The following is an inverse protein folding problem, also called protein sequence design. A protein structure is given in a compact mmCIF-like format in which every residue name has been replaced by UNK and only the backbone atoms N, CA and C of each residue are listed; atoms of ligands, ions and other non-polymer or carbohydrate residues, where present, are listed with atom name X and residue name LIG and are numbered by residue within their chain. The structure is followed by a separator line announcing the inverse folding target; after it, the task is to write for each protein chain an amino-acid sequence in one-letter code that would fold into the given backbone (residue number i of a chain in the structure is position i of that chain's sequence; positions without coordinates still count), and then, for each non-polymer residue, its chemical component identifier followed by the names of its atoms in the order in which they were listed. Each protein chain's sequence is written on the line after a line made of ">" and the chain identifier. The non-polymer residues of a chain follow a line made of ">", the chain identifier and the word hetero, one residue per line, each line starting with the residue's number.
data_IF_548211952936
#
_entry.id   IF_548211952936
#
_cell.length_a   1.000
_cell.length_b   1.000
_cell.length_c   1.000
_cell.angle_alpha   90.00
_cell.angle_beta   90.00
_cell.angle_gamma   90.00
#
_symmetry.space_group_name_H-M   'P 1'
#
loop_
_entity.id
_entity.type
_entity.pdbx_description
1 polymer ?
#
# COMPACT_ATOMS: atom_id res chain seq x y z
N UNK A 1 -14.01 -2.46 -18.33
CA UNK A 1 -12.23 -2.74 -19.42
C UNK A 1 -12.38 -1.16 -20.01
N UNK A 2 -13.15 0.01 -20.39
CA UNK A 2 -13.14 1.03 -21.48
C UNK A 2 -12.77 2.10 -20.70
N UNK A 3 -13.23 2.33 -19.14
CA UNK A 3 -12.19 2.93 -18.41
C UNK A 3 -11.02 3.12 -17.89
N UNK A 4 -10.24 2.03 -17.97
CA UNK A 4 -8.82 2.09 -17.32
C UNK A 4 -8.05 2.32 -18.74
N UNK A 5 -8.57 2.32 -19.94
CA UNK A 5 -7.26 2.97 -20.66
C UNK A 5 -7.03 4.37 -20.74
N UNK A 6 -8.00 5.15 -20.50
CA UNK A 6 -8.07 6.31 -20.41
C UNK A 6 -7.05 7.14 -19.28
N UNK A 7 -7.33 6.26 -18.03
CA UNK A 7 -6.32 6.70 -17.14
C UNK A 7 -4.66 6.67 -17.33
N UNK A 8 -4.55 5.25 -18.00
CA UNK A 8 -2.63 5.19 -18.58
C UNK A 8 -2.49 6.30 -19.76
N UNK A 9 -3.92 6.58 -20.52
CA UNK A 9 -2.98 7.83 -21.59
C UNK A 9 -2.63 9.18 -20.81
N UNK A 10 -3.62 9.23 -19.75
CA UNK A 10 -3.23 10.47 -19.27
C UNK A 10 -1.94 10.48 -18.16
N UNK A 11 -1.31 9.54 -17.75
CA UNK A 11 0.59 9.34 -17.30
C UNK A 11 1.21 9.41 -18.38
N UNK A 12 1.33 8.80 -19.45
CA UNK A 12 1.81 8.66 -20.68
C UNK A 12 2.61 10.07 -21.40
N UNK A 13 1.33 11.18 -21.23
CA UNK A 13 1.04 12.59 -21.59
C UNK A 13 2.23 13.28 -21.08
N UNK A 14 2.08 12.89 -19.63
CA UNK A 14 2.76 14.50 -18.91
C UNK A 14 4.49 13.95 -18.60
N UNK A 15 4.74 12.49 -19.28
CA UNK A 15 6.09 12.51 -19.53
C UNK A 15 6.66 13.24 -20.89
N UNK A 16 6.52 14.03 -22.16
CA UNK A 16 7.08 14.21 -23.11
C UNK A 16 7.01 15.77 -23.10
N UNK A 17 7.08 16.70 -21.82
CA UNK A 17 7.19 18.19 -21.72
C UNK A 17 7.92 18.46 -21.24
N UNK A 18 9.09 17.79 -20.59
CA UNK A 18 10.80 18.02 -19.85
C UNK A 18 11.69 18.54 -20.60
N UNK A 19 11.74 18.55 -22.29
CA UNK A 19 13.12 19.12 -22.81
C UNK A 19 13.04 19.33 -23.94
N UNK A 20 13.54 21.01 -23.68
CA UNK A 20 13.62 22.08 -24.31
C UNK A 20 14.14 23.30 -23.52
N UNK A 21 15.30 23.24 -23.30
CA UNK A 21 16.55 24.75 -23.29
C UNK A 21 17.64 24.20 -23.37
N UNK A 22 18.32 24.40 -24.66
CA UNK A 22 19.21 24.85 -25.60
C UNK A 22 19.32 26.47 -24.83
N UNK A 23 20.51 26.56 -24.14
CA UNK A 23 21.20 27.57 -23.39
C UNK A 23 22.40 28.42 -24.12
N UNK A 24 22.61 29.76 -24.44
CA UNK A 24 24.06 30.23 -25.13
C UNK A 24 24.93 29.63 -25.26
N UNK A 25 26.08 29.73 -26.51
CA UNK A 25 27.19 29.32 -25.84
C UNK A 25 28.10 30.69 -25.33
N UNK A 26 29.15 30.28 -24.71
CA UNK A 26 29.61 31.57 -23.60
C UNK A 26 31.16 31.23 -24.64
N UNK A 27 31.59 32.53 -24.51
CA UNK A 27 32.80 32.83 -24.56
C UNK A 27 34.18 32.88 -23.94
N UNK A 28 35.45 32.45 -24.27
CA UNK A 28 36.51 31.98 -23.67
C UNK A 28 36.82 33.59 -22.46
N UNK A 29 36.87 33.09 -21.36
CA UNK A 29 37.84 34.14 -20.89
C UNK A 29 39.23 33.37 -19.82
N UNK A 30 39.99 33.32 -20.19
CA UNK A 30 41.32 33.23 -19.84
C UNK A 30 41.46 33.20 -17.80
N UNK A 31 41.20 32.20 -17.28
CA UNK A 31 41.88 32.30 -16.14
C UNK A 31 40.75 31.42 -15.39
N UNK A 32 40.40 29.70 -15.64
CA UNK A 32 39.86 29.49 -15.09
C UNK A 32 40.43 28.95 -13.68
N UNK A 33 39.92 29.40 -12.77
CA UNK A 33 40.00 28.76 -11.58
C UNK A 33 39.24 27.53 -11.53
N UNK A 34 39.75 26.11 -11.39
CA UNK A 34 38.97 25.01 -11.16
C UNK A 34 38.04 25.33 -9.84
N UNK A 35 36.75 25.98 -10.55
CA UNK A 35 35.89 25.42 -9.60
C UNK A 35 35.80 23.97 -8.61
N UNK A 36 35.70 24.16 -7.70
CA UNK A 36 35.71 22.57 -6.90
C UNK A 36 34.31 22.34 -7.75
N UNK A 37 33.73 20.91 -8.44
CA UNK A 37 31.85 20.55 -8.70
C UNK A 37 31.65 20.93 -7.11
N UNK A 38 30.72 21.53 -6.94
CA UNK A 38 29.66 21.56 -6.23
C UNK A 38 29.26 20.12 -6.06
N UNK A 39 29.21 19.70 -4.72
CA UNK A 39 28.46 18.51 -4.30
C UNK A 39 27.11 18.28 -4.77
N UNK A 40 26.75 17.22 -5.52
CA UNK A 40 25.60 16.99 -6.04
C UNK A 40 25.06 16.43 -4.72
N UNK A 41 23.78 17.36 -4.88
CA UNK A 41 22.32 17.31 -4.00
C UNK A 41 21.32 16.32 -4.58
N UNK A 42 21.48 15.41 -3.44
CA UNK A 42 20.58 14.10 -4.15
C UNK A 42 19.19 14.44 -3.53
N UNK A 43 18.02 13.90 -4.46
CA UNK A 43 16.49 14.02 -3.99
C UNK A 43 16.54 14.79 -2.81
N UNK A 44 16.10 16.19 -3.58
CA UNK A 44 15.24 17.11 -2.76
C UNK A 44 14.06 18.01 -3.49
N UNK A 45 13.46 18.80 -3.08
CA UNK A 45 12.37 19.42 -4.01
C UNK A 45 11.07 18.12 -3.72
N UNK A 46 10.52 18.69 -5.02
CA UNK A 46 8.93 17.96 -5.54
C UNK A 46 9.62 16.36 -6.27
N UNK A 47 8.36 15.41 -5.41
CA UNK A 47 8.85 13.75 -6.27
C UNK A 47 7.55 13.33 -6.69
N UNK A 48 7.58 12.47 -7.69
CA UNK A 48 6.56 11.32 -7.68
C UNK A 48 7.15 10.05 -7.96
N UNK A 49 6.51 9.50 -7.29
CA UNK A 49 7.37 7.97 -7.18
C UNK A 49 5.76 6.61 -7.70
N UNK A 50 6.33 5.82 -8.11
CA UNK A 50 5.52 4.62 -8.20
C UNK A 50 5.94 3.42 -7.66
N UNK A 51 5.28 2.43 -6.77
CA UNK A 51 5.76 1.21 -5.85
C UNK A 51 4.64 0.23 -6.62
N UNK A 52 5.22 -1.02 -6.11
CA UNK A 52 4.65 -2.05 -6.12
C UNK A 52 4.93 -3.36 -5.45
N UNK A 53 4.39 -4.27 -4.87
CA UNK A 53 5.11 -5.36 -3.97
C UNK A 53 4.21 -6.34 -3.39
N UNK A 54 4.40 -6.87 -2.47
CA UNK A 54 3.65 -8.15 -1.40
C UNK A 54 2.59 -7.78 -0.15
N UNK A 55 1.94 -8.03 -0.35
CA UNK A 55 0.90 -7.78 1.40
C UNK A 55 0.76 -8.57 1.63
N UNK A 56 1.28 -8.67 2.88
CA UNK A 56 0.87 -9.99 3.58
C UNK A 56 0.39 -9.35 5.07
N UNK A 57 -1.51 -9.86 5.05
CA UNK A 57 -2.33 -9.34 5.46
C UNK A 57 -2.30 -10.31 6.61
N UNK A 58 -2.64 -10.01 8.06
CA UNK A 58 -2.84 -10.43 9.35
C UNK A 58 -3.92 -10.68 9.66
N UNK A 59 -5.39 -11.43 9.78
CA UNK A 59 -5.95 -11.49 10.74
C UNK A 59 -6.12 -11.77 12.39
N UNK A 60 -6.23 -10.65 13.10
CA UNK A 60 -5.54 -11.41 14.34
C UNK A 60 -7.16 -11.54 14.96
N UNK A 61 -8.31 -11.67 14.35
CA UNK A 61 -9.47 -11.92 15.05
C UNK A 61 -10.05 -13.99 15.59
N UNK A 62 -9.01 -14.20 14.88
CA UNK A 62 -8.92 -15.77 15.66
C UNK A 62 -9.90 -17.07 14.56
N UNK A 63 -10.60 -17.91 15.14
CA UNK A 63 -11.40 -18.43 14.81
C UNK A 63 -12.64 -17.84 15.02
N UNK A 64 -13.67 -18.79 14.32
CA UNK A 64 -14.46 -17.59 14.24
C UNK A 64 -15.52 -18.74 14.60
N UNK A 65 -16.97 -19.07 15.33
CA UNK A 65 -17.49 -20.03 15.70
C UNK A 65 -19.31 -19.61 15.35
N UNK A 66 -19.83 -19.75 14.20
CA UNK A 66 -21.17 -19.49 14.21
C UNK A 66 -22.54 -21.10 14.30
N UNK A 67 -23.15 -20.47 15.02
CA UNK A 67 -24.17 -21.85 15.33
C UNK A 67 -25.49 -20.96 15.09
N UNK A 68 -26.51 -22.34 14.26
CA UNK A 68 -27.38 -22.15 13.68
C UNK A 68 -28.74 -22.85 14.96
N UNK A 69 -29.95 -22.34 14.90
CA UNK A 69 -31.12 -22.73 15.76
C UNK A 69 -31.25 -24.04 15.65
N UNK A 70 -30.31 -24.94 15.13
CA UNK A 70 -30.73 -26.02 15.13
C UNK A 70 -29.29 -26.89 16.18
N UNK A 71 -28.19 -25.76 16.49
CA UNK A 71 -27.23 -26.47 17.37
C UNK A 71 -25.96 -26.85 16.36
N UNK A 72 -26.19 -26.84 15.01
CA UNK A 72 -25.22 -26.89 14.17
C UNK A 72 -24.11 -25.54 14.20
N UNK A 73 -22.66 -26.10 14.53
CA UNK A 73 -21.52 -25.23 13.91
C UNK A 73 -21.05 -24.87 13.16
N UNK A 74 -20.69 -24.04 12.39
CA UNK A 74 -19.47 -23.57 11.46
C UNK A 74 -18.53 -22.49 11.88
N UNK A 75 -17.33 -23.29 12.13
CA UNK A 75 -15.87 -22.88 12.65
C UNK A 75 -15.07 -22.03 11.17
N UNK A 76 -14.79 -20.95 11.42
CA UNK A 76 -13.79 -20.25 9.89
C UNK A 76 -12.91 -20.18 10.70
N UNK A 77 -11.96 -21.14 10.33
CA UNK A 77 -10.56 -20.02 10.44
C UNK A 77 -10.14 -19.45 9.34
N UNK A 78 -9.70 -18.20 9.76
CA UNK A 78 -9.04 -17.64 8.94
C UNK A 78 -7.79 -17.79 8.26
N UNK A 79 -7.32 -18.03 7.14
CA UNK A 79 -5.77 -18.11 6.64
C UNK A 79 -5.32 -16.51 6.45
N UNK A 80 -4.14 -16.29 6.37
CA UNK A 80 -3.00 -15.19 6.28
C UNK A 80 -2.88 -15.38 4.45
N UNK A 81 -2.91 -14.98 3.90
CA UNK A 81 -2.32 -15.18 2.22
C UNK A 81 -1.72 -14.09 1.70
N UNK A 82 -0.75 -14.26 0.61
CA UNK A 82 0.14 -13.13 0.16
C UNK A 82 -0.71 -12.55 -0.55
N UNK A 83 -0.75 -11.50 -0.83
CA UNK A 83 -1.79 -10.25 -2.29
C UNK A 83 -0.53 -9.29 -2.88
N UNK A 84 -1.35 -8.66 -3.60
CA UNK A 84 0.02 -7.59 -4.32
C UNK A 84 -0.79 -6.20 -4.14
N UNK A 85 0.56 -5.55 -3.90
CA UNK A 85 -0.53 -4.13 -3.91
C UNK A 85 0.66 -3.23 -5.09
N UNK A 86 -0.26 -2.00 -5.18
CA UNK A 86 0.95 -1.32 -6.10
C UNK A 86 0.03 0.39 -5.81
N UNK A 87 0.82 1.33 -5.90
CA UNK A 87 0.22 2.91 -5.45
C UNK A 87 1.55 4.12 -6.17
N UNK A 88 1.14 5.05 -6.32
CA UNK A 88 1.32 6.43 -6.37
C UNK A 88 1.51 7.21 -5.25
N UNK A 89 2.72 7.38 -5.31
CA UNK A 89 2.97 8.57 -4.42
C UNK A 89 3.23 10.01 -4.96
N UNK A 90 3.60 11.12 -3.93
CA UNK A 90 3.92 12.32 -4.33
C UNK A 90 4.23 13.12 -3.11
N UNK A 91 5.34 14.07 -3.12
CA UNK A 91 5.77 14.37 -2.09
C UNK A 91 6.83 15.61 -2.55
N UNK A 92 6.94 15.84 -1.09
CA UNK A 92 8.66 17.34 -1.23
C UNK A 92 9.11 17.21 -0.03
N UNK A 93 10.24 17.01 -0.71
CA UNK A 93 11.83 16.73 0.59
C UNK A 93 12.30 18.08 1.26
N UNK A 94 12.50 18.62 2.29
CA UNK A 94 12.61 20.09 2.45
C UNK A 94 14.00 19.58 2.81
N UNK A 95 15.33 20.75 3.02
CA UNK A 95 16.74 21.10 2.86
C UNK A 95 17.34 20.24 2.33
N UNK A 96 18.62 20.31 2.63
CA UNK A 96 19.66 20.09 1.61
C UNK A 96 20.95 19.04 2.63
N UNK A 97 20.78 19.45 3.69
CA UNK A 97 21.65 18.66 4.85
C UNK A 97 21.39 17.15 5.15
N UNK A 98 21.79 16.47 6.34
CA UNK A 98 22.00 15.34 6.01
C UNK A 98 20.36 14.46 7.22
N UNK A 99 19.85 15.32 7.26
CA UNK A 99 18.50 15.12 7.89
C UNK A 99 17.52 15.51 7.05
N UNK A 100 16.69 15.18 6.51
CA UNK A 100 15.49 15.95 5.56
C UNK A 100 14.05 15.51 5.92
N UNK A 101 13.65 15.94 6.52
CA UNK A 101 11.97 16.17 6.55
C UNK A 101 11.46 16.22 5.01
N UNK A 102 10.07 15.33 5.35
CA UNK A 102 9.34 15.04 4.01
C UNK A 102 8.22 14.97 4.08
N UNK A 103 7.33 15.26 3.44
CA UNK A 103 5.69 15.40 3.45
C UNK A 103 5.39 14.24 2.69
N UNK A 104 4.64 13.30 2.33
CA UNK A 104 4.50 12.86 1.19
C UNK A 104 2.73 12.06 1.36
N UNK A 105 1.62 12.44 0.49
CA UNK A 105 0.41 11.66 0.08
C UNK A 105 1.15 10.39 -0.89
N UNK A 106 0.31 9.20 -0.32
CA UNK A 106 0.91 7.87 -0.98
C UNK A 106 -1.12 7.34 -1.32
N UNK A 107 -1.44 7.25 -2.48
CA UNK A 107 -2.12 6.15 -3.29
C UNK A 107 -1.82 4.82 -3.12
N UNK A 108 -2.78 4.24 -2.42
CA UNK A 108 -2.20 2.56 -3.02
C UNK A 108 -3.22 1.66 -2.90
N UNK A 109 -3.66 0.82 -3.76
CA UNK A 109 -4.44 -0.47 -4.15
C UNK A 109 -3.65 -1.64 -3.86
N UNK A 110 -4.76 -2.45 -3.04
CA UNK A 110 -4.22 -3.63 -2.58
C UNK A 110 -4.99 -4.91 -2.77
N UNK A 111 -4.92 -5.88 -3.26
CA UNK A 111 -5.92 -6.54 -3.97
C UNK A 111 -4.72 -8.18 -3.24
N UNK A 112 -5.89 -8.81 -2.07
CA UNK A 112 -5.51 -9.86 -1.56
C UNK A 112 -6.68 -11.04 -1.95
N UNK A 113 -6.16 -11.99 -1.43
CA UNK A 113 -7.04 -13.34 -1.62
C UNK A 113 -7.20 -13.67 0.20
N UNK A 114 -8.00 -13.16 0.98
CA UNK A 114 -8.97 -14.17 2.12
C UNK A 114 -9.01 -15.74 1.92
N UNK A 115 -7.96 -16.57 2.84
CA UNK A 115 -8.21 -17.89 2.61
C UNK A 115 -8.94 -17.76 4.10
N UNK A 116 -10.21 -19.06 4.32
CA UNK A 116 -10.78 -19.29 5.12
C UNK A 116 -10.99 -20.97 5.29
N UNK A 117 -10.48 -21.79 6.48
CA UNK A 117 -10.80 -23.13 6.60
C UNK A 117 -12.54 -23.02 6.90
N UNK A 118 -13.58 -23.53 6.08
CA UNK A 118 -14.38 -23.75 7.15
C UNK A 118 -14.99 -25.36 7.49
N UNK A 119 -15.16 -25.39 8.70
CA UNK A 119 -15.68 -26.86 9.49
C UNK A 119 -16.46 -27.08 9.69
N UNK A 120 -17.77 -26.96 9.18
CA UNK A 120 -19.26 -27.67 9.68
C UNK A 120 -19.20 -28.96 11.02
N UNK A 121 -19.75 -28.48 11.99
CA UNK A 121 -20.37 -30.02 12.55
C UNK A 121 -21.71 -29.95 12.75
N UNK A 122 -22.52 -30.91 12.22
CA UNK A 122 -24.05 -31.50 12.23
C UNK A 122 -23.87 -32.09 13.78
N UNK A 123 -24.96 -32.23 14.32
CA UNK A 123 -25.35 -32.79 15.75
C UNK A 123 -23.89 -33.31 16.65
N UNK A 124 -23.17 -32.80 16.75
CA UNK A 124 -21.56 -32.57 17.16
C UNK A 124 -20.43 -33.89 16.34
N UNK A 125 -20.64 -33.79 15.29
CA UNK A 125 -19.93 -34.51 13.86
C UNK A 125 -19.46 -33.95 13.39
N UNK A 126 -18.12 -33.63 13.08
CA UNK A 126 -17.69 -32.64 11.81
C UNK A 126 -17.63 -33.49 10.71
N UNK A 127 -19.09 -33.02 9.62
CA UNK A 127 -19.58 -33.57 8.37
C UNK A 127 -18.88 -32.97 7.49
N UNK A 128 -18.18 -32.14 7.32
CA UNK A 128 -17.88 -31.19 6.32
C UNK A 128 -16.42 -30.42 6.39
N UNK A 129 -15.02 -30.62 6.08
CA UNK A 129 -14.49 -29.45 5.79
C UNK A 129 -14.30 -28.38 4.82
N UNK A 130 -14.01 -27.47 4.37
CA UNK A 130 -14.03 -26.38 2.95
C UNK A 130 -12.84 -25.65 3.02
N UNK A 131 -12.30 -25.41 2.04
CA UNK A 131 -11.82 -24.43 2.01
C UNK A 131 -11.73 -23.36 1.28
N UNK A 132 -12.40 -22.21 1.56
CA UNK A 132 -13.00 -20.98 0.73
C UNK A 132 -11.76 -20.24 0.70
N UNK A 133 -11.55 -19.22 -0.71
CA UNK A 133 -10.88 -17.88 -1.04
C UNK A 133 -11.78 -17.06 -1.62
N UNK A 134 -11.71 -15.80 -0.76
CA UNK A 134 -12.54 -14.78 -1.17
C UNK A 134 -11.51 -13.43 -1.23
N UNK A 135 -11.84 -12.74 -2.31
CA UNK A 135 -11.24 -11.52 -2.92
C UNK A 135 -11.73 -10.09 -1.95
N UNK A 136 -10.17 -9.77 -1.57
CA UNK A 136 -10.37 -8.80 -0.68
C UNK A 136 -9.55 -7.31 -1.38
N UNK A 137 -10.57 -5.98 -1.85
CA UNK A 137 -9.68 -5.39 -2.58
C UNK A 137 -10.12 -4.06 -1.67
N UNK A 138 -8.71 -3.31 -1.58
CA UNK A 138 -8.65 -2.50 -0.36
C UNK A 138 -7.78 -1.80 -1.19
N UNK A 139 -8.45 -0.13 -0.93
CA UNK A 139 -7.42 1.15 -1.40
C UNK A 139 -7.37 2.12 -0.12
N UNK A 140 -5.93 2.99 -0.58
CA UNK A 140 -6.10 4.36 0.99
C UNK A 140 -5.30 5.22 0.22
N UNK A 141 -5.80 6.06 0.94
CA UNK A 141 -4.90 7.70 0.60
C UNK A 141 -4.52 7.88 1.99
N UNK A 142 -3.19 8.39 2.42
CA UNK A 142 -2.52 7.86 3.37
C UNK A 142 -1.47 9.79 3.29
N UNK A 143 -1.43 10.49 4.32
CA UNK A 143 -0.48 11.65 4.25
C UNK A 143 0.54 11.15 4.93
N UNK A 144 1.64 10.95 5.03
CA UNK A 144 2.96 11.00 5.14
C UNK A 144 3.73 12.40 5.63
N UNK A 145 4.68 12.15 7.19
CA UNK A 145 5.63 12.48 6.94
C UNK A 145 6.70 11.72 7.55
N UNK A 146 8.17 12.17 6.85
CA UNK A 146 8.79 11.37 6.74
C UNK A 146 10.03 11.75 6.72
N UNK A 147 11.26 10.94 7.70
CA UNK A 147 12.41 11.72 8.33
C UNK A 147 13.90 10.65 7.26
N UNK A 148 14.37 11.62 6.45
CA UNK A 148 15.25 11.01 5.62
C UNK A 148 16.79 11.36 5.88
N UNK A 149 17.64 10.36 5.79
CA UNK A 149 18.82 10.56 6.13
C UNK A 149 19.72 10.40 4.76
N UNK A 150 20.32 11.70 4.44
CA UNK A 150 21.03 11.59 3.24
C UNK A 150 22.80 11.29 3.13
N UNK A 151 22.66 10.04 2.75
CA UNK A 151 23.92 9.49 2.93
C UNK A 151 24.74 9.51 1.71
N UNK A 152 25.02 10.71 0.87
CA UNK A 152 25.49 10.48 -0.84
C UNK A 152 23.75 10.01 -1.41
N UNK A 153 24.25 9.05 -2.06
CA UNK A 153 23.26 7.99 -2.88
C UNK A 153 22.34 7.27 -2.61
N UNK A 154 22.95 6.87 -0.87
CA UNK A 154 22.10 5.94 -0.22
C UNK A 154 21.28 6.80 0.86
N UNK A 155 19.99 6.57 1.26
CA UNK A 155 19.35 7.68 1.80
C UNK A 155 17.86 7.08 2.26
N UNK A 156 18.34 6.39 3.78
CA UNK A 156 17.40 5.44 4.45
C UNK A 156 16.15 6.64 5.10
N UNK A 157 15.15 6.31 5.47
CA UNK A 157 14.07 7.15 5.84
C UNK A 157 13.71 6.18 6.52
N UNK A 158 12.87 6.98 7.32
CA UNK A 158 10.79 6.01 8.23
C UNK A 158 10.69 7.55 8.13
N UNK A 159 9.38 6.77 8.49
CA UNK A 159 8.17 8.01 8.29
C UNK A 159 6.71 7.29 9.59
N UNK A 160 5.65 7.90 9.80
CA UNK A 160 4.52 7.62 10.00
C UNK A 160 3.36 8.43 9.35
N UNK A 161 1.88 7.84 9.15
CA UNK A 161 0.88 8.30 8.70
C UNK A 161 -0.41 7.68 8.82
N UNK A 162 -0.95 9.10 8.54
CA UNK A 162 -2.67 8.84 8.86
C UNK A 162 -3.27 9.16 7.82
N UNK A 163 -4.47 8.06 7.04
CA UNK A 163 -5.62 8.69 5.87
C UNK A 163 -6.56 7.70 6.48
N UNK A 164 -7.33 7.92 4.98
CA UNK A 164 -8.63 6.95 5.11
C UNK A 164 -8.41 5.51 3.63
N UNK A 165 -8.83 4.75 4.98
CA UNK A 165 -8.88 3.29 3.68
C UNK A 165 -10.83 3.25 3.15
N UNK A 166 -10.56 2.19 1.74
CA UNK A 166 -11.52 1.87 1.49
C UNK A 166 -11.66 0.68 1.32
N UNK A 167 -12.54 -0.72 1.93
CA UNK A 167 -12.76 -2.16 1.56
C UNK A 167 -13.26 -2.28 1.13
N UNK A 168 -13.22 -3.14 0.16
CA UNK A 168 -14.80 -4.39 -0.27
C UNK A 168 -14.44 -5.51 -0.64
N UNK A 169 -15.54 -6.17 -0.01
CA UNK A 169 -15.15 -7.76 0.42
C UNK A 169 -16.35 -8.38 -0.47
N UNK A 170 -16.00 -9.07 -1.34
CA UNK A 170 -17.36 -10.16 -1.84
C UNK A 170 -17.65 -10.86 -0.58
N UNK A 171 -19.20 -11.11 -0.69
CA UNK A 171 -19.67 -11.93 0.41
C UNK A 171 -19.65 -13.33 0.20
N UNK A 172 -20.06 -14.31 0.54
CA UNK A 172 -19.80 -16.20 0.82
C UNK A 172 -20.66 -16.49 0.99
N UNK A 173 -21.77 -17.19 0.90
CA UNK A 173 -22.76 -17.44 1.05
C UNK A 173 -22.45 -19.31 1.42
N UNK A 174 -22.94 -19.76 2.51
CA UNK A 174 -22.31 -21.22 2.80
C UNK A 174 -23.65 -21.89 3.39
N UNK A 175 -23.77 -22.62 2.42
CA UNK A 175 -25.05 -23.66 2.10
C UNK A 175 -25.14 -24.93 3.21
N UNK A 176 -25.69 -25.46 4.13
CA UNK A 176 -25.93 -26.65 5.18
C UNK A 176 -27.18 -27.08 4.56
N UNK A 177 -27.53 -28.56 4.69
CA UNK A 177 -28.36 -29.13 4.52
C UNK A 177 -29.73 -28.93 5.57
N UNK A 178 -29.60 -28.42 6.52
CA UNK A 178 -30.84 -27.59 7.69
C UNK A 178 -30.64 -26.40 7.87
N UNK A 179 -30.11 -25.74 7.10
CA UNK A 179 -30.03 -24.32 7.20
C UNK A 179 -29.17 -23.48 6.82
N UNK A 180 -28.72 -22.26 6.48
CA UNK A 180 -28.00 -21.78 5.55
C UNK A 180 -27.44 -20.84 6.63
N UNK A 181 -25.92 -20.59 6.60
CA UNK A 181 -24.96 -19.92 6.75
C UNK A 181 -24.44 -18.56 6.11
N UNK A 182 -25.04 -17.45 6.24
CA UNK A 182 -25.09 -16.99 4.97
C UNK A 182 -24.59 -15.16 5.71
N UNK A 183 -23.89 -14.74 5.35
CA UNK A 183 -23.49 -13.06 4.94
C UNK A 183 -24.09 -12.78 3.57
N UNK A 184 -25.54 -12.18 3.37
CA UNK A 184 -25.47 -12.04 2.09
C UNK A 184 -25.09 -11.03 1.99
N UNK A 185 -24.32 -10.53 0.50
CA UNK A 185 -23.44 -9.11 0.09
C UNK A 185 -22.45 -8.67 0.42
N UNK A 186 -21.72 -8.11 -0.89
CA UNK A 186 -20.29 -7.40 -0.67
C UNK A 186 -21.15 -6.44 0.31
N UNK A 187 -19.88 -6.25 1.91
CA UNK A 187 -19.79 -5.30 2.18
C UNK A 187 -18.64 -3.92 1.78
N UNK A 188 -19.20 -2.86 1.80
CA UNK A 188 -18.07 -1.82 1.79
C UNK A 188 -17.90 -1.37 2.69
N UNK A 189 -16.76 -0.62 3.05
CA UNK A 189 -16.64 0.23 4.55
C UNK A 189 -15.51 1.15 4.15
N UNK A 190 -15.41 2.55 4.59
CA UNK A 190 -14.50 3.45 4.71
C UNK A 190 -14.16 3.96 6.17
N UNK A 191 -12.88 4.30 6.34
CA UNK A 191 -12.77 4.51 7.49
C UNK A 191 -10.81 5.04 7.60
N UNK A 192 -10.70 5.24 9.24
CA UNK A 192 -9.73 5.85 8.83
C UNK A 192 -8.45 4.61 9.52
N UNK A 193 -7.20 4.97 8.72
CA UNK A 193 -6.14 4.06 8.74
C UNK A 193 -4.80 5.02 9.48
N UNK A 194 -3.83 4.06 9.83
CA UNK A 194 -2.41 4.86 10.51
C UNK A 194 -1.21 3.88 9.96
N UNK A 195 -0.19 4.48 9.62
CA UNK A 195 1.04 3.84 8.81
C UNK A 195 2.18 4.26 9.58
N UNK A 196 3.45 3.25 9.50
CA UNK A 196 4.99 3.57 9.61
C UNK A 196 5.07 2.78 8.68
N UNK A 197 6.58 3.39 8.07
CA UNK A 197 6.93 3.20 7.16
C UNK A 197 8.62 3.48 7.01
N UNK A 198 8.75 2.84 6.84
CA UNK A 198 10.59 2.02 6.88
C UNK A 198 11.12 2.07 5.11
N UNK A 199 11.61 2.47 5.13
CA UNK A 199 12.27 2.30 3.69
C UNK A 199 14.07 3.16 2.86
N UNK A 200 14.42 2.59 1.87
CA UNK A 200 15.72 3.60 1.52
C UNK A 200 15.76 3.90 -0.25
N UNK A 201 16.12 5.01 -0.16
CA UNK A 201 16.32 5.55 -1.45
C UNK A 201 18.11 5.10 -2.45
N UNK A 202 17.81 4.66 -3.40
CA UNK A 202 19.17 4.53 -4.55
C UNK A 202 18.94 5.58 -5.22
N UNK A 203 19.96 6.24 -5.22
CA UNK A 203 19.98 7.28 -6.11
C UNK A 203 20.81 7.26 -7.25
N UNK A 204 20.83 6.82 -8.92
CA UNK A 204 21.31 6.82 -9.99
C UNK A 204 21.25 8.33 -10.66
N UNK A 205 20.74 9.18 -10.36
CA UNK A 205 21.56 10.55 -10.45
C UNK A 205 20.30 11.38 -9.36
N UNK A 206 20.70 12.44 -9.38
CA UNK A 206 20.08 13.62 -8.73
C UNK A 206 18.35 13.46 -8.46
N UNK A 207 18.11 13.29 -9.42
CA UNK A 207 16.79 13.43 -9.69
C UNK A 207 15.95 11.79 -9.73
N UNK A 208 16.74 10.57 -10.08
CA UNK A 208 16.05 9.63 -10.36
C UNK A 208 16.79 8.46 -9.76
N UNK A 209 15.82 8.08 -8.35
CA UNK A 209 16.19 6.92 -7.18
C UNK A 209 15.08 5.57 -8.06
N UNK A 210 15.80 4.54 -7.39
CA UNK A 210 14.86 3.20 -6.71
C UNK A 210 14.81 3.29 -5.34
N UNK A 211 13.78 2.67 -5.01
CA UNK A 211 13.85 2.46 -3.26
C UNK A 211 12.93 0.85 -2.87
N UNK A 212 13.36 0.90 -1.58
CA UNK A 212 12.70 -0.50 -1.27
C UNK A 212 11.97 0.00 -0.01
N UNK A 213 11.13 -0.36 0.04
CA UNK A 213 9.69 0.43 1.82
C UNK A 213 9.15 -0.85 2.16
N UNK A 214 9.14 -0.78 3.67
CA UNK A 214 8.19 -2.00 4.23
C UNK A 214 6.82 -0.78 5.00
N UNK A 215 5.66 -1.04 5.11
CA UNK A 215 4.56 -0.27 5.82
C UNK A 215 4.20 -1.58 6.39
N UNK A 216 3.61 -0.80 7.63
CA UNK A 216 2.83 -1.14 9.04
C UNK A 216 1.72 -0.78 8.73
N UNK A 217 0.37 -1.13 8.00
CA UNK A 217 -0.39 -0.66 8.36
C UNK A 217 -1.73 -1.60 8.79
N UNK A 218 -2.72 -0.28 10.02
CA UNK A 218 -3.53 -0.71 10.92
C UNK A 218 -4.83 -0.23 10.66
N UNK A 219 -5.74 -0.75 10.63
CA UNK A 219 -7.37 0.00 10.47
C UNK A 219 -7.84 0.45 11.42
N UNK A 220 -8.41 1.29 12.06
CA UNK A 220 -8.42 1.53 13.46
C UNK A 220 -9.99 1.16 13.82
N UNK A 221 -11.02 0.55 12.88
CA UNK A 221 -11.98 -0.59 13.05
C UNK A 221 -12.68 -0.55 12.21
N UNK A 222 -12.84 -2.03 11.56
CA UNK A 222 -13.75 -2.72 10.64
C UNK A 222 -14.67 -3.80 11.08
N UNK A 223 -15.91 -2.48 11.07
CA UNK A 223 -16.84 -3.35 11.53
C UNK A 223 -17.65 -3.71 10.04
N UNK A 224 -17.64 -4.97 9.84
CA UNK A 224 -18.18 -5.57 9.05
C UNK A 224 -19.94 -5.85 9.22
N UNK A 225 -20.66 -5.38 9.26
CA UNK A 225 -22.32 -5.56 9.35
C UNK A 225 -22.41 -6.76 10.73
N UNK A 226 -21.81 -7.32 11.23
CA UNK A 226 -21.48 -7.96 12.71
C UNK A 226 -21.38 -7.46 14.02
N UNK A 227 -21.94 -6.67 14.86
CA UNK A 227 -21.11 -6.11 15.71
C UNK A 227 -19.60 -6.56 16.10
N UNK A 228 -18.83 -6.72 15.78
CA UNK A 228 -17.75 -7.34 16.29
C UNK A 228 -16.66 -6.64 15.45
N UNK A 229 -15.46 -5.51 16.08
CA UNK A 229 -14.53 -4.76 15.67
C UNK A 229 -13.60 -5.94 15.26
N UNK A 230 -13.08 -5.66 13.76
CA UNK A 230 -11.62 -6.52 13.33
C UNK A 230 -10.48 -5.59 13.57
N UNK A 231 -9.69 -6.02 13.94
CA UNK A 231 -8.45 -5.83 14.25
C UNK A 231 -7.30 -5.79 12.96
N UNK A 232 -7.83 -5.47 11.74
CA UNK A 232 -6.54 -5.60 10.92
C UNK A 232 -5.45 -5.20 10.72
N UNK A 233 -4.17 -5.85 10.54
CA UNK A 233 -3.29 -5.60 9.93
C UNK A 233 -2.79 -5.62 8.83
N UNK A 234 -1.56 -4.53 7.83
CA UNK A 234 -1.16 -5.13 7.22
C UNK A 234 0.21 -4.87 6.99
N UNK A 235 1.34 -6.25 6.47
CA UNK A 235 2.23 -5.66 6.22
C UNK A 235 2.88 -5.59 4.64
N UNK A 236 3.12 -4.53 3.99
CA UNK A 236 3.07 -4.11 2.58
C UNK A 236 5.02 -4.17 2.39
N UNK A 237 5.55 -4.86 1.69
CA UNK A 237 7.18 -5.01 1.56
C UNK A 237 6.78 -4.78 -0.53
N UNK A 238 7.30 -3.70 -1.04
CA UNK A 238 7.56 -3.32 -2.06
C UNK A 238 8.68 -2.35 -2.74
N UNK A 239 9.00 -2.48 -3.75
CA UNK A 239 9.95 -1.70 -4.79
C UNK A 239 9.69 -0.50 -5.66
N UNK A 240 9.77 0.58 -5.87
CA UNK A 240 9.44 1.44 -6.65
C UNK A 240 10.71 2.23 -7.28
N UNK A 241 9.71 3.20 -7.75
CA UNK A 241 10.79 4.24 -9.13
C UNK A 241 10.48 5.89 -8.33
N UNK A 242 11.34 6.74 -8.05
CA UNK A 242 11.02 7.95 -7.61
C UNK A 242 12.00 9.07 -8.60
N UNK A 243 11.22 10.14 -9.07
CA UNK A 243 11.60 11.36 -9.64
C UNK A 243 11.75 12.14 -8.94
N UNK A 244 12.53 13.23 -9.16
CA UNK A 244 12.65 14.46 -8.47
C UNK A 244 12.76 15.51 -9.28
N UNK A 245 11.66 16.33 -9.17
CA UNK A 245 12.27 17.88 -10.60
C UNK A 245 12.48 18.67 -10.21
#
# INVERSE_FOLDING_TARGET
>A
MKKILSLVSVVAALFTAASLHAGPAVVESKNVVQQQPLPEIFGTGFYMALDAGANVYQDRGGSRTFSNEFGDTLEINPKNDVGFFGGIKAGWVFGTGVFRPAIEADLFYNGFRGGADATLTVDGVTTRTSSGTSFINTGAFMSNLIAKFAFGRFQPYVGAGVGVYYAESAGFDFHSPRGDFGTSGGASHADLAWQVIAGADYYWNPKFSTFIEYHYLDYTSTQFETNESRDLGQHLIGAGLRFHF
#
